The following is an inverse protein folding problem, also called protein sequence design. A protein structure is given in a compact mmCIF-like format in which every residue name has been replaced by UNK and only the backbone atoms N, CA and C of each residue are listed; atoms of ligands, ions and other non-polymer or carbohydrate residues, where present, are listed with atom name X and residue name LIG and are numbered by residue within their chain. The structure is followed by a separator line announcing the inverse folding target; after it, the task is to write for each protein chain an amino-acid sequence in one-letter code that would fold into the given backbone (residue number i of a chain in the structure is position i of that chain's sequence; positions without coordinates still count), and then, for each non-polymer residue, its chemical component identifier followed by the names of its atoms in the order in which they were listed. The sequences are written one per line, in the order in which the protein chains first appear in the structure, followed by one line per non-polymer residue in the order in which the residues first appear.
data_IF_837438015761
#
_entry.id   IF_837438015761
#
_cell.length_a   1.000
_cell.length_b   1.000
_cell.length_c   1.000
_cell.angle_alpha   90.00
_cell.angle_beta   90.00
_cell.angle_gamma   90.00
#
_symmetry.space_group_name_H-M   'P 1'
#
loop_
_entity.id
_entity.type
_entity.pdbx_description
1 polymer ?
#
# COMPACT_ATOMS: atom_id res chain seq x y z
N UNK A 1 -47.13 0.79 -34.04
CA UNK A 1 -48.04 1.81 -35.04
C UNK A 1 -46.85 3.07 -35.82
N UNK A 2 -46.05 2.78 -36.61
CA UNK A 2 -46.89 3.43 -37.77
C UNK A 2 -47.54 4.66 -37.82
N UNK A 3 -47.17 5.67 -38.12
CA UNK A 3 -46.12 5.92 -39.78
C UNK A 3 -45.99 7.75 -39.62
N UNK A 4 -44.61 8.16 -40.08
CA UNK A 4 -44.08 8.36 -41.35
C UNK A 4 -45.12 10.12 -41.70
N UNK A 5 -45.01 11.17 -42.26
CA UNK A 5 -43.70 11.82 -42.80
C UNK A 5 -43.89 13.41 -42.61
N UNK A 6 -42.78 14.23 -42.75
CA UNK A 6 -42.74 15.16 -43.51
C UNK A 6 -41.33 15.14 -43.93
N UNK A 7 -41.21 15.37 -45.33
CA UNK A 7 -40.23 15.71 -46.57
C UNK A 7 -39.49 17.11 -45.86
N UNK A 8 -38.45 17.97 -46.58
CA UNK A 8 -37.61 17.49 -47.05
C UNK A 8 -36.34 19.12 -47.42
N UNK A 9 -34.96 18.86 -47.54
CA UNK A 9 -33.92 20.01 -47.73
C UNK A 9 -32.66 19.63 -47.36
N UNK A 10 -32.27 18.90 -47.49
CA UNK A 10 -30.93 19.41 -48.79
C UNK A 10 -30.01 20.36 -48.50
N UNK A 11 -28.90 20.09 -47.82
CA UNK A 11 -27.69 21.13 -47.97
C UNK A 11 -26.61 19.99 -47.73
N UNK A 12 -26.36 19.54 -49.11
CA UNK A 12 -24.85 18.91 -49.10
C UNK A 12 -23.44 20.10 -48.87
N UNK A 13 -22.57 20.21 -48.38
CA UNK A 13 -21.22 19.89 -48.82
C UNK A 13 -20.26 19.51 -47.43
N UNK A 14 -19.99 18.36 -47.82
CA UNK A 14 -18.37 17.93 -48.12
C UNK A 14 -17.22 18.70 -47.41
N UNK A 15 -16.62 17.72 -46.59
CA UNK A 15 -14.87 17.30 -46.70
C UNK A 15 -14.44 18.60 -45.57
N UNK A 16 -13.55 17.81 -44.27
CA UNK A 16 -12.55 17.84 -44.55
C UNK A 16 -12.17 16.65 -43.47
N UNK A 17 -11.65 15.35 -43.75
CA UNK A 17 -10.74 14.59 -43.22
C UNK A 17 -9.47 14.65 -43.08
N UNK A 18 -8.83 15.43 -42.47
CA UNK A 18 -7.72 15.51 -42.38
C UNK A 18 -6.57 14.97 -41.55
N UNK A 19 -6.46 13.26 -41.92
CA UNK A 19 -5.81 12.71 -40.85
C UNK A 19 -3.98 13.25 -41.29
N UNK A 20 -3.67 13.41 -39.70
CA UNK A 20 -2.30 13.61 -39.46
C UNK A 20 -2.23 12.12 -38.47
N UNK A 21 -1.95 11.46 -39.06
CA UNK A 21 -0.82 10.24 -38.74
C UNK A 21 0.52 10.41 -38.73
N UNK A 22 0.73 11.17 -37.30
CA UNK A 22 2.09 11.44 -37.24
C UNK A 22 2.56 9.73 -36.50
N UNK A 23 3.42 9.07 -36.95
CA UNK A 23 3.72 8.11 -36.28
C UNK A 23 4.56 8.83 -34.89
N UNK A 24 4.04 8.76 -34.02
CA UNK A 24 4.97 8.89 -32.63
C UNK A 24 5.77 7.86 -32.19
N UNK A 25 7.07 7.88 -33.47
CA UNK A 25 7.74 6.91 -32.08
C UNK A 25 8.50 7.70 -31.28
N UNK A 26 7.51 6.70 -30.50
CA UNK A 26 7.46 6.95 -28.66
C UNK A 26 9.19 5.88 -29.11
N UNK A 27 10.47 7.01 -28.89
CA UNK A 27 11.78 6.89 -28.60
C UNK A 27 11.97 6.21 -27.21
N UNK A 28 12.27 4.53 -27.18
CA UNK A 28 12.34 3.71 -26.17
C UNK A 28 12.57 4.33 -24.68
N UNK A 29 11.39 4.03 -24.07
CA UNK A 29 11.19 3.71 -22.83
C UNK A 29 11.77 2.58 -23.00
N UNK A 30 12.76 2.70 -22.18
CA UNK A 30 14.20 1.29 -21.74
C UNK A 30 13.44 0.69 -21.17
N UNK A 31 12.99 -0.53 -21.56
CA UNK A 31 12.05 -1.22 -20.27
C UNK A 31 13.32 -1.97 -19.03
N UNK A 32 13.93 -0.84 -18.67
CA UNK A 32 14.67 -1.28 -17.26
C UNK A 32 13.88 -1.59 -15.85
N UNK A 33 12.63 -2.63 -16.30
CA UNK A 33 12.06 -2.64 -15.12
C UNK A 33 12.76 -3.61 -14.02
N UNK A 34 13.48 -2.63 -12.97
CA UNK A 34 13.76 -3.10 -12.23
C UNK A 34 13.61 -4.68 -11.31
N UNK A 35 14.31 -5.76 -11.24
CA UNK A 35 13.83 -6.98 -11.11
C UNK A 35 13.54 -6.66 -9.53
N UNK A 36 11.82 -7.64 -9.34
CA UNK A 36 11.45 -7.61 -8.22
C UNK A 36 12.19 -8.89 -6.85
N UNK A 37 12.20 -7.91 -5.95
CA UNK A 37 13.32 -8.85 -4.83
C UNK A 37 12.37 -9.40 -4.02
N UNK A 38 11.85 -11.24 -3.87
CA UNK A 38 11.31 -11.54 -2.76
C UNK A 38 12.05 -12.05 -1.73
N UNK A 39 11.25 -11.64 -0.59
CA UNK A 39 11.96 -11.72 0.73
C UNK A 39 11.31 -12.72 1.27
N UNK A 40 11.67 -14.28 1.79
CA UNK A 40 11.00 -15.00 2.60
C UNK A 40 12.22 -16.13 3.83
N UNK A 41 12.51 -14.90 4.47
CA UNK A 41 12.97 -15.40 5.62
C UNK A 41 12.84 -15.31 7.35
N UNK A 42 11.87 -15.94 7.64
CA UNK A 42 11.32 -16.02 9.14
C UNK A 42 12.41 -16.23 9.98
N UNK A 43 13.67 -17.02 9.72
CA UNK A 43 14.06 -17.26 10.76
C UNK A 43 15.05 -16.31 11.12
N UNK A 44 14.63 -14.99 10.64
CA UNK A 44 15.46 -13.69 11.29
C UNK A 44 15.28 -13.29 12.33
N UNK A 45 15.43 -12.58 13.21
CA UNK A 45 15.07 -11.58 14.59
C UNK A 45 15.38 -10.28 13.53
N UNK A 46 15.76 -9.52 12.44
CA UNK A 46 15.59 -8.92 12.50
C UNK A 46 16.06 -8.85 10.72
N UNK A 47 15.22 -8.01 10.00
CA UNK A 47 15.75 -7.27 8.53
C UNK A 47 15.74 -6.03 8.58
N UNK A 48 16.16 -5.57 8.21
CA UNK A 48 16.57 -4.06 7.92
C UNK A 48 16.70 -3.92 6.31
N UNK A 49 15.93 -3.02 5.50
CA UNK A 49 16.34 -3.13 4.04
C UNK A 49 17.13 -1.65 3.71
N UNK A 50 18.09 -1.57 3.37
CA UNK A 50 18.36 0.04 2.79
C UNK A 50 18.61 0.29 1.92
N UNK A 51 17.89 1.65 1.15
CA UNK A 51 18.03 1.64 0.03
C UNK A 51 19.42 2.76 -0.53
N UNK A 52 19.85 1.92 -1.49
CA UNK A 52 20.93 2.90 -1.52
C UNK A 52 21.45 3.21 -3.22
N UNK A 53 21.85 4.35 -3.57
CA UNK A 53 21.99 4.98 -4.91
C UNK A 53 23.52 3.58 -5.48
N UNK A 54 23.14 3.24 -6.73
CA UNK A 54 24.33 2.62 -7.42
C UNK A 54 24.59 0.95 -6.84
N UNK A 55 23.60 0.76 -6.01
CA UNK A 55 23.38 -1.08 -6.12
C UNK A 55 22.62 -1.76 -7.31
N UNK A 56 23.32 -2.51 -7.83
CA UNK A 56 22.39 -2.83 -8.70
C UNK A 56 21.89 -4.43 -8.19
N UNK A 57 22.34 -5.22 -7.70
CA UNK A 57 22.08 -6.17 -7.20
C UNK A 57 21.85 -6.03 -5.38
N UNK A 58 21.02 -6.70 -4.85
CA UNK A 58 20.60 -6.94 -3.50
C UNK A 58 21.83 -7.60 -2.64
N UNK A 59 22.65 -6.78 -1.56
CA UNK A 59 23.74 -7.44 -0.51
C UNK A 59 23.45 -6.99 0.42
N UNK A 60 24.04 -7.80 1.49
CA UNK A 60 24.51 -7.55 2.62
C UNK A 60 25.40 -6.37 2.89
N UNK A 61 25.26 -5.80 3.89
CA UNK A 61 25.79 -4.23 4.01
C UNK A 61 26.98 -4.46 4.34
N UNK A 62 27.61 -5.50 5.34
CA UNK A 62 28.61 -5.98 6.04
C UNK A 62 29.85 -7.26 4.79
N UNK A 63 28.52 -7.64 3.58
CA UNK A 63 28.98 -8.14 2.04
C UNK A 63 29.10 -9.68 2.21
N UNK A 64 28.71 -10.16 3.85
CA UNK A 64 29.06 -11.61 4.23
C UNK A 64 27.49 -11.62 4.10
N UNK A 65 26.44 -12.83 3.87
CA UNK A 65 25.63 -13.54 3.53
C UNK A 65 25.92 -14.25 5.33
N UNK A 66 24.74 -14.10 6.33
CA UNK A 66 24.72 -14.63 7.24
C UNK A 66 24.00 -16.38 6.82
N UNK A 67 24.86 -17.37 7.91
CA UNK A 67 24.58 -18.80 7.60
C UNK A 67 22.99 -18.74 7.35
N UNK A 68 22.64 -20.01 6.73
CA UNK A 68 21.16 -20.51 6.13
C UNK A 68 20.47 -19.02 5.42
N UNK A 69 20.99 -17.95 4.77
CA UNK A 69 20.19 -16.99 4.26
C UNK A 69 21.30 -17.20 2.27
N UNK A 70 20.30 -17.28 1.45
CA UNK A 70 20.49 -17.40 -0.01
C UNK A 70 19.90 -16.61 -0.48
N UNK A 71 20.68 -15.91 -1.34
CA UNK A 71 19.73 -14.94 -2.99
C UNK A 71 20.18 -15.81 -4.24
N UNK A 72 19.12 -16.14 -4.61
CA UNK A 72 18.81 -16.96 -5.73
C UNK A 72 18.49 -16.02 -7.11
N UNK A 73 18.42 -16.09 -8.08
CA UNK A 73 18.40 -15.43 -8.93
C UNK A 73 16.91 -16.56 -10.06
N UNK A 74 15.35 -16.19 -10.18
CA UNK A 74 14.66 -16.76 -10.74
C UNK A 74 14.65 -16.56 -11.82
N UNK A 75 14.12 -17.87 -12.92
CA UNK A 75 14.19 -17.61 -14.42
C UNK A 75 13.59 -16.63 -14.96
N UNK A 76 12.54 -15.95 -14.46
CA UNK A 76 12.15 -15.10 -14.93
C UNK A 76 12.69 -13.59 -14.33
N UNK A 77 13.84 -13.47 -13.91
CA UNK A 77 14.85 -12.26 -13.57
C UNK A 77 14.69 -11.77 -12.25
N UNK A 78 13.37 -12.41 -11.40
CA UNK A 78 13.16 -12.02 -10.08
C UNK A 78 14.18 -12.45 -9.27
N UNK A 79 14.44 -11.85 -7.84
CA UNK A 79 15.56 -12.09 -7.06
C UNK A 79 14.61 -12.99 -5.71
N UNK A 80 15.11 -14.59 -5.36
CA UNK A 80 14.46 -14.39 -4.24
C UNK A 80 16.19 -14.60 -2.88
N UNK A 81 15.60 -14.08 -2.00
CA UNK A 81 16.21 -14.03 -0.92
C UNK A 81 15.06 -15.22 0.27
N UNK A 82 15.97 -16.24 0.26
CA UNK A 82 15.39 -17.01 1.36
C UNK A 82 16.18 -17.73 2.30
N UNK A 83 15.60 -18.15 3.81
CA UNK A 83 15.81 -18.50 4.82
C UNK A 83 14.90 -19.54 5.98
N UNK A 84 15.34 -20.59 6.00
CA UNK A 84 14.31 -21.27 6.85
C UNK A 84 15.31 -21.51 8.21
N UNK A 85 16.42 -21.85 8.46
CA UNK A 85 17.63 -22.26 9.24
C UNK A 85 18.06 -21.18 9.95
N UNK A 86 17.46 -19.91 10.21
CA UNK A 86 19.25 -19.20 10.76
C UNK A 86 19.69 -19.56 12.48
N UNK A 87 20.69 -19.47 12.37
CA UNK A 87 20.73 -18.96 13.91
C UNK A 87 20.46 -18.31 14.94
N UNK A 88 20.23 -18.38 16.19
CA UNK A 88 19.03 -17.51 17.05
C UNK A 88 20.00 -15.97 17.07
N UNK A 89 19.33 -15.46 17.18
CA UNK A 89 19.44 -13.39 16.93
C UNK A 89 20.08 -13.22 15.79
N UNK A 90 19.81 -13.92 14.39
CA UNK A 90 20.64 -13.85 12.96
C UNK A 90 19.91 -12.17 12.66
N UNK A 91 20.55 -11.19 12.65
CA UNK A 91 20.20 -9.73 12.14
C UNK A 91 20.55 -9.83 10.49
N UNK A 92 20.01 -9.33 9.89
CA UNK A 92 20.06 -8.86 8.52
C UNK A 92 20.04 -7.50 7.75
N UNK A 93 20.95 -6.72 7.61
CA UNK A 93 20.77 -5.24 6.97
C UNK A 93 21.16 -5.27 5.39
N UNK A 94 20.22 -5.24 4.33
CA UNK A 94 20.18 -5.61 2.96
C UNK A 94 20.18 -4.59 2.30
N UNK A 95 21.06 -4.06 1.45
CA UNK A 95 21.25 -3.00 0.57
C UNK A 95 20.34 -3.32 -0.61
N UNK A 96 19.69 -2.46 -1.07
CA UNK A 96 18.98 -2.61 -2.68
C UNK A 96 18.81 -1.53 -3.54
N UNK A 97 18.82 -1.27 -4.52
CA UNK A 97 18.08 -0.01 -5.38
C UNK A 97 17.18 0.37 -5.00
N UNK A 98 17.02 1.92 -4.99
CA UNK A 98 15.81 2.22 -4.14
C UNK A 98 14.60 2.38 -5.32
N UNK A 99 14.47 1.88 -6.52
CA UNK A 99 13.33 1.69 -7.54
C UNK A 99 13.15 0.32 -7.48
N UNK A 100 13.75 -0.65 -6.70
CA UNK A 100 13.68 -1.98 -6.69
C UNK A 100 11.98 -2.74 -6.32
N UNK A 101 11.39 -2.63 -6.78
CA UNK A 101 9.97 -3.69 -5.69
C UNK A 101 10.58 -4.88 -4.59
N UNK A 102 10.04 -4.40 -3.74
CA UNK A 102 10.10 -5.60 -2.66
C UNK A 102 8.86 -6.80 -2.66
N UNK A 103 8.73 -7.88 -2.43
CA UNK A 103 7.28 -8.61 -1.93
C UNK A 103 8.44 -9.37 -0.61
N UNK A 104 7.39 -9.37 0.57
CA UNK A 104 8.27 -9.35 2.13
C UNK A 104 7.36 -10.07 2.40
N UNK A 105 7.47 -12.10 2.48
CA UNK A 105 6.40 -12.62 3.36
C UNK A 105 7.21 -13.14 5.05
N UNK A 106 7.22 -12.33 5.65
CA UNK A 106 7.43 -12.83 7.00
C UNK A 106 5.89 -13.49 7.95
N UNK A 107 6.19 -14.14 8.64
CA UNK A 107 4.85 -15.42 9.35
C UNK A 107 5.92 -15.73 10.58
N UNK A 108 6.80 -15.11 11.04
CA UNK A 108 7.45 -15.30 12.00
C UNK A 108 7.35 -13.99 13.15
N UNK A 109 8.48 -14.04 13.89
CA UNK A 109 9.03 -13.09 15.00
C UNK A 109 9.73 -11.79 14.66
N UNK A 110 10.01 -11.96 13.41
CA UNK A 110 11.05 -11.20 12.87
C UNK A 110 11.17 -9.48 12.75
N UNK A 111 11.39 -9.12 13.46
CA UNK A 111 11.23 -7.28 12.90
C UNK A 111 11.60 -6.83 11.95
N UNK A 112 10.87 -6.06 11.52
CA UNK A 112 11.48 -5.57 9.85
C UNK A 112 11.53 -3.99 9.54
N UNK A 113 12.51 -3.79 8.82
CA UNK A 113 12.41 -1.87 9.23
C UNK A 113 12.98 -1.92 7.65
N UNK A 114 11.94 -1.01 6.54
CA UNK A 114 12.37 -0.68 5.21
C UNK A 114 12.60 0.90 5.08
N UNK A 115 13.63 1.20 4.46
CA UNK A 115 13.91 2.66 4.27
C UNK A 115 13.12 3.11 3.39
N UNK A 116 13.48 4.73 3.35
CA UNK A 116 12.26 5.33 1.96
C UNK A 116 13.08 4.75 0.86
N UNK A 117 12.42 4.45 -0.25
CA UNK A 117 12.21 4.07 -1.51
C UNK A 117 11.12 4.91 -2.57
N UNK A 118 11.42 4.57 -3.93
CA UNK A 118 10.73 5.12 -4.61
C UNK A 118 9.66 3.41 -5.44
N UNK A 119 10.81 2.11 -5.32
CA UNK A 119 9.96 0.94 -5.63
C UNK A 119 8.09 0.87 -4.71
N UNK A 120 7.68 -0.24 -5.27
CA UNK A 120 6.60 -0.33 -4.47
C UNK A 120 6.90 -1.70 -3.22
N UNK A 121 5.97 -1.56 -2.13
CA UNK A 121 6.60 -2.53 -1.11
C UNK A 121 5.54 -3.75 -1.04
N UNK A 122 5.41 -4.79 -1.01
CA UNK A 122 4.07 -5.24 -0.51
C UNK A 122 4.67 -6.92 0.50
N UNK A 123 3.85 -6.64 1.78
CA UNK A 123 4.39 -7.27 2.74
C UNK A 123 3.33 -7.96 3.23
N UNK A 124 3.40 -9.21 3.70
CA UNK A 124 2.87 -10.03 5.01
C UNK A 124 3.76 -10.27 6.06
N UNK A 125 2.93 -9.49 7.00
CA UNK A 125 3.60 -8.92 8.45
C UNK A 125 3.05 -10.69 9.31
N UNK A 126 3.77 -10.67 9.80
CA UNK A 126 4.34 -12.05 11.12
C UNK A 126 3.94 -10.83 12.71
N UNK A 127 4.55 -11.52 13.97
CA UNK A 127 4.03 -11.05 15.43
C UNK A 127 5.37 -9.61 15.63
N UNK A 128 6.41 -9.99 14.80
CA UNK A 128 7.59 -8.93 14.90
C UNK A 128 7.11 -7.25 14.73
N UNK A 129 7.70 -6.42 15.00
CA UNK A 129 7.58 -4.76 14.59
C UNK A 129 7.70 -4.39 13.32
N UNK A 130 7.10 -3.91 12.62
CA UNK A 130 7.23 -3.41 11.65
C UNK A 130 7.29 -1.89 11.42
N UNK A 131 8.90 -1.09 10.52
CA UNK A 131 8.45 0.20 9.90
C UNK A 131 8.82 0.29 8.74
N UNK A 132 7.68 0.81 8.17
CA UNK A 132 7.83 1.12 6.44
C UNK A 132 8.38 2.85 6.62
N UNK A 133 9.14 2.79 5.48
CA UNK A 133 9.47 4.41 4.88
C UNK A 133 8.45 4.20 4.02
N UNK A 134 8.94 5.25 3.12
CA UNK A 134 8.13 6.01 2.20
C UNK A 134 8.09 5.34 1.00
N UNK A 135 6.96 4.76 -0.09
CA UNK A 135 7.17 4.04 -1.11
C UNK A 135 6.22 4.53 -1.97
N UNK A 136 6.29 4.20 -3.31
CA UNK A 136 5.31 4.26 -4.49
C UNK A 136 4.12 3.66 -3.74
N UNK A 137 3.86 2.58 -3.78
CA UNK A 137 2.68 2.02 -3.48
C UNK A 137 2.79 1.18 -1.88
N UNK A 138 2.30 1.23 -1.03
CA UNK A 138 2.20 0.09 0.07
C UNK A 138 1.05 -1.23 -0.15
N UNK A 139 1.51 -2.00 -0.18
CA UNK A 139 0.08 -3.04 0.37
C UNK A 139 0.78 -3.76 1.66
N UNK A 140 -0.21 -3.97 2.79
CA UNK A 140 0.54 -4.80 3.79
C UNK A 140 -0.58 -5.57 4.11
N UNK A 141 -0.36 -7.10 4.55
CA UNK A 141 -1.43 -7.64 5.15
C UNK A 141 -0.34 -8.43 6.38
N UNK A 142 -1.62 -8.41 7.23
CA UNK A 142 -1.07 -8.79 8.73
C UNK A 142 -2.21 -9.89 9.28
N UNK A 143 -1.57 -11.47 9.19
CA UNK A 143 -2.78 -11.96 10.23
C UNK A 143 -1.99 -12.25 11.13
N UNK A 144 -1.38 -11.37 12.23
CA UNK A 144 -0.90 -11.34 13.37
C UNK A 144 -1.26 -10.29 14.24
N UNK A 145 -0.40 -10.13 15.58
CA UNK A 145 -0.43 -9.18 16.28
C UNK A 145 0.93 -7.99 16.30
N UNK A 146 1.65 -8.13 15.53
CA UNK A 146 3.04 -7.20 15.29
C UNK A 146 2.37 -5.89 14.87
N UNK A 147 2.93 -4.86 15.43
CA UNK A 147 2.52 -3.63 15.44
C UNK A 147 3.18 -2.68 14.03
N UNK A 148 2.55 -2.36 13.09
CA UNK A 148 3.11 -1.72 11.71
C UNK A 148 2.78 -0.34 12.05
N UNK A 149 4.63 0.31 11.75
CA UNK A 149 4.24 1.78 12.02
C UNK A 149 4.96 2.24 10.08
N UNK A 150 4.22 3.42 10.07
CA UNK A 150 4.29 3.89 8.97
C UNK A 150 4.64 5.58 9.25
N UNK A 151 5.88 5.95 9.34
CA UNK A 151 5.73 7.17 9.75
C UNK A 151 4.91 8.60 9.30
N UNK A 152 5.70 8.16 7.36
CA UNK A 152 4.89 8.77 6.78
C UNK A 152 4.10 8.21 5.45
N UNK A 153 3.27 8.14 5.16
CA UNK A 153 2.63 7.92 4.11
C UNK A 153 2.42 8.62 3.13
N UNK A 154 2.83 8.52 1.86
CA UNK A 154 3.39 9.59 0.62
C UNK A 154 2.52 9.53 -0.56
N UNK A 155 2.05 8.57 -0.53
CA UNK A 155 1.50 7.40 -1.95
C UNK A 155 0.33 6.43 -1.27
N UNK A 156 -0.30 6.10 -2.32
CA UNK A 156 -1.70 4.93 -2.24
C UNK A 156 -1.07 3.44 -1.10
N UNK A 157 -2.15 3.65 -0.58
CA UNK A 157 -1.35 2.60 0.33
C UNK A 157 -3.09 1.13 0.90
N UNK A 158 -2.93 0.23 0.98
CA UNK A 158 -3.64 -1.01 1.36
C UNK A 158 -3.35 -2.16 2.55
N UNK A 159 -4.40 -1.71 3.75
CA UNK A 159 -3.65 -2.33 5.02
C UNK A 159 -4.82 -3.12 5.46
N UNK A 160 -4.46 -3.93 5.54
CA UNK A 160 -5.05 -5.50 6.00
C UNK A 160 -4.92 -6.34 7.16
N UNK A 161 -5.67 -6.14 8.31
CA UNK A 161 -5.29 -6.94 9.55
C UNK A 161 -6.13 -7.59 9.76
N UNK A 162 -6.52 -9.15 9.97
CA UNK A 162 -7.68 -9.96 10.12
C UNK A 162 -7.20 -10.68 11.72
N UNK A 163 -6.26 -10.37 12.34
CA UNK A 163 -5.93 -10.83 13.79
C UNK A 163 -5.79 -9.44 15.03
N UNK A 164 -4.95 -9.19 14.98
CA UNK A 164 -4.81 -7.76 15.67
C UNK A 164 -3.46 -7.06 15.88
N UNK A 165 -3.05 -7.05 14.99
CA UNK A 165 -1.82 -6.20 14.46
C UNK A 165 -2.30 -4.77 13.93
N UNK A 166 -1.91 -3.58 15.31
CA UNK A 166 -2.30 -1.90 14.81
C UNK A 166 -1.04 -1.23 13.86
N UNK A 167 -2.06 -0.57 13.35
CA UNK A 167 -1.63 0.35 12.40
C UNK A 167 -1.58 1.15 12.70
N UNK A 168 -0.15 2.13 12.80
CA UNK A 168 0.29 3.20 13.55
C UNK A 168 0.39 4.44 12.19
N UNK A 169 0.21 5.26 11.58
CA UNK A 169 1.13 6.10 10.73
C UNK A 169 0.74 7.34 11.48
N UNK A 170 1.78 8.51 10.87
CA UNK A 170 2.33 9.30 11.74
C UNK A 170 1.73 10.51 10.62
N UNK A 171 2.05 10.76 9.75
CA UNK A 171 1.42 12.02 8.21
C UNK A 171 1.21 11.31 7.30
N UNK A 172 -0.13 11.45 6.70
CA UNK A 172 -0.87 11.02 5.82
C UNK A 172 -0.70 12.27 4.72
N UNK A 173 -0.07 12.08 3.64
CA UNK A 173 -0.13 12.97 2.30
C UNK A 173 -0.03 12.16 1.15
N UNK A 174 -1.64 11.73 0.56
CA UNK A 174 -1.34 10.48 -0.06
C UNK A 174 -2.74 10.74 -0.86
N UNK A 175 -2.64 9.73 -2.37
CA UNK A 175 -3.89 9.70 -2.85
C UNK A 175 -5.51 9.23 -2.36
N UNK A 176 -5.03 7.51 -1.69
CA UNK A 176 -5.33 6.81 -1.41
C UNK A 176 -5.23 6.08 -0.18
N UNK A 177 -6.00 5.64 1.16
CA UNK A 177 -5.95 4.62 1.98
C UNK A 177 -6.91 3.85 2.34
N UNK A 178 -6.83 2.79 1.85
CA UNK A 178 -7.69 1.33 2.10
C UNK A 178 -7.19 1.03 3.34
N UNK A 179 -8.40 0.26 4.40
CA UNK A 179 -7.96 0.07 5.57
C UNK A 179 -8.73 -0.96 5.73
N UNK A 180 -8.58 -2.67 5.79
CA UNK A 180 -9.61 -3.42 6.81
C UNK A 180 -8.84 -4.17 7.88
N UNK A 181 -9.75 -3.90 8.83
CA UNK A 181 -9.60 -4.67 10.38
C UNK A 181 -10.06 -5.54 10.98
N UNK A 182 -9.50 -6.49 11.02
CA UNK A 182 -10.28 -7.96 11.56
C UNK A 182 -10.13 -8.07 13.26
N UNK A 183 -10.42 -9.02 14.04
CA UNK A 183 -10.84 -9.23 15.31
C UNK A 183 -10.13 -8.28 16.20
N UNK A 184 -9.32 -7.57 16.64
CA UNK A 184 -8.83 -6.77 17.66
C UNK A 184 -7.76 -5.97 16.99
N UNK A 185 -7.69 -5.84 15.92
CA UNK A 185 -6.83 -4.98 15.20
C UNK A 185 -7.03 -3.31 15.38
N UNK A 186 -6.32 -2.39 15.62
CA UNK A 186 -6.48 -0.84 15.63
C UNK A 186 -5.92 -0.15 14.52
N UNK A 187 -6.62 0.87 14.33
CA UNK A 187 -5.76 1.98 13.42
C UNK A 187 -6.03 3.47 13.76
N UNK A 188 -4.96 3.85 13.75
CA UNK A 188 -4.28 5.07 13.85
C UNK A 188 -3.69 6.11 13.02
N UNK A 189 -3.81 7.19 12.37
CA UNK A 189 -3.27 8.05 11.79
C UNK A 189 -3.30 9.47 12.71
N UNK A 190 -2.24 10.45 12.98
CA UNK A 190 -2.25 11.03 13.95
C UNK A 190 -1.96 12.70 12.77
N UNK A 191 -2.54 12.50 11.98
CA UNK A 191 -2.89 13.81 10.89
C UNK A 191 -2.42 13.28 9.52
N UNK A 192 -3.09 14.00 8.37
CA UNK A 192 -3.04 14.37 7.33
C UNK A 192 -4.26 14.51 6.33
N UNK A 193 -3.78 14.67 5.23
CA UNK A 193 -4.58 14.49 3.93
C UNK A 193 -4.83 13.54 2.72
N UNK A 194 -6.51 13.11 2.69
CA UNK A 194 -6.58 12.30 1.40
C UNK A 194 -7.60 12.48 0.50
N UNK A 195 -7.63 12.13 -0.93
CA UNK A 195 -8.22 12.46 -1.99
C UNK A 195 -9.50 11.35 -1.19
N UNK A 196 -9.07 10.21 -1.26
CA UNK A 196 -9.68 8.67 -0.37
C UNK A 196 -9.42 8.53 0.40
N UNK A 197 -10.52 8.00 1.16
CA UNK A 197 -9.99 6.90 2.49
C UNK A 197 -11.68 5.67 2.28
N UNK A 198 -10.98 4.78 2.65
CA UNK A 198 -11.88 3.82 2.75
C UNK A 198 -11.61 2.53 4.20
N UNK A 199 -12.45 2.83 5.02
CA UNK A 199 -12.20 1.78 6.27
C UNK A 199 -13.02 0.73 6.35
N UNK A 200 -12.84 -0.39 6.26
CA UNK A 200 -14.29 -1.09 6.81
C UNK A 200 -13.65 -2.18 8.04
N UNK A 201 -13.98 -2.28 9.07
CA UNK A 201 -13.86 -2.28 10.41
C UNK A 201 -15.03 -3.60 10.54
N UNK A 202 -14.31 -4.47 11.08
CA UNK A 202 -14.83 -6.19 11.83
C UNK A 202 -14.03 -5.86 12.75
N UNK A 203 -13.03 -5.11 13.56
CA UNK A 203 -12.35 -5.54 14.78
C UNK A 203 -13.07 -4.59 16.03
N UNK A 204 -13.16 -5.24 17.05
CA UNK A 204 -13.32 -5.13 18.35
C UNK A 204 -12.69 -3.30 18.72
N UNK A 205 -11.55 -3.34 18.11
CA UNK A 205 -10.88 -1.74 18.25
C UNK A 205 -10.63 -0.79 17.59
N UNK A 206 -10.79 0.22 17.74
CA UNK A 206 -10.86 1.62 17.24
C UNK A 206 -9.96 1.51 15.69
N UNK A 207 -10.78 2.41 14.66
CA UNK A 207 -10.06 2.58 13.80
C UNK A 207 -10.17 4.63 13.77
N UNK A 208 -8.90 5.06 13.81
CA UNK A 208 -9.35 6.83 14.04
C UNK A 208 -8.09 7.70 12.90
N UNK A 209 -8.65 8.88 12.25
CA UNK A 209 -7.84 9.07 11.00
C UNK A 209 -7.92 10.95 11.62
N UNK A 210 -6.75 11.01 12.21
CA UNK A 210 -6.85 12.42 12.37
C UNK A 210 -6.65 12.97 11.82
N UNK A 211 -7.34 13.11 10.23
CA UNK A 211 -7.12 14.29 9.20
C UNK A 211 -8.13 14.45 8.31
N UNK A 212 -7.96 15.01 6.86
CA UNK A 212 -8.97 15.21 5.91
C UNK A 212 -8.76 14.38 4.96
N UNK A 213 -10.52 14.15 4.55
CA UNK A 213 -10.46 13.35 3.09
C UNK A 213 -11.54 13.95 2.69
N UNK A 214 -11.48 14.02 0.63
CA UNK A 214 -12.21 14.32 -0.32
C UNK A 214 -13.30 13.75 -0.21
N UNK A 215 -13.20 12.19 -0.05
CA UNK A 215 -13.96 11.21 -0.06
C UNK A 215 -13.61 10.29 1.16
N UNK A 216 -14.51 9.81 1.60
CA UNK A 216 -15.09 8.77 2.78
C UNK A 216 -15.80 7.56 2.56
N UNK A 217 -15.31 6.52 2.39
CA UNK A 217 -16.62 5.15 2.58
C UNK A 217 -15.92 4.44 4.04
N UNK A 218 -17.10 4.58 4.97
CA UNK A 218 -16.38 3.95 5.94
C UNK A 218 -17.94 2.58 6.25
N UNK A 219 -17.20 1.58 6.72
CA UNK A 219 -18.44 0.64 7.29
C UNK A 219 -17.61 -0.22 8.96
N UNK A 220 -18.88 -0.76 9.40
CA UNK A 220 -18.33 -0.80 11.04
C UNK A 220 -18.99 -2.15 10.68
N UNK A 221 -19.00 -3.09 10.90
CA UNK A 221 -19.39 -4.70 10.91
C UNK A 221 -18.87 -5.11 12.49
N UNK A 222 -18.26 -4.36 13.37
CA UNK A 222 -18.33 -4.74 14.60
C UNK A 222 -18.31 -3.90 15.94
N UNK A 223 -17.88 -4.14 17.05
CA UNK A 223 -17.80 -3.33 18.17
C UNK A 223 -16.87 -2.22 17.94
N UNK A 224 -15.93 -1.87 17.32
CA UNK A 224 -14.60 -0.69 17.24
C UNK A 224 -15.71 0.29 16.50
N UNK A 225 -15.73 1.28 16.92
CA UNK A 225 -15.46 2.24 16.70
C UNK A 225 -14.68 3.14 15.21
N UNK A 226 -15.50 4.05 13.90
CA UNK A 226 -14.50 4.57 13.19
C UNK A 226 -14.64 6.01 13.44
N UNK A 227 -13.53 6.98 13.95
CA UNK A 227 -13.25 8.15 13.96
C UNK A 227 -12.71 9.19 12.66
N UNK A 228 -13.29 10.06 12.52
CA UNK A 228 -12.74 10.60 11.04
C UNK A 228 -12.92 12.15 11.22
N UNK A 229 -11.58 13.13 11.29
CA UNK A 229 -11.79 14.36 11.55
C UNK A 229 -12.57 14.77 11.07
N UNK A 230 -12.24 14.97 9.12
CA UNK A 230 -13.05 15.43 8.52
C UNK A 230 -13.11 15.51 7.30
N UNK A 231 -14.10 15.15 6.70
CA UNK A 231 -14.70 13.99 5.27
C UNK A 231 -15.22 15.84 4.49
N UNK A 232 -14.86 16.22 3.34
CA UNK A 232 -15.09 17.40 2.61
C UNK A 232 -16.27 17.36 1.29
N UNK A 233 -15.99 16.14 0.87
CA UNK A 233 -16.73 16.00 -0.34
C UNK A 233 -17.99 14.40 -0.06
N UNK A 234 -17.90 13.78 -0.45
CA UNK A 234 -18.64 12.46 -0.53
C UNK A 234 -18.64 11.60 0.71
N UNK A 235 -19.48 11.10 1.33
CA UNK A 235 -19.60 10.61 2.38
C UNK A 235 -20.27 9.46 2.47
N UNK A 236 -20.00 7.91 2.60
CA UNK A 236 -20.59 7.12 2.49
C UNK A 236 -20.34 6.05 3.78
N UNK A 237 -21.70 5.85 4.42
CA UNK A 237 -21.50 5.10 5.58
C UNK A 237 -22.29 3.49 5.72
N UNK A 238 -21.64 2.38 6.28
CA UNK A 238 -22.34 0.96 6.35
C UNK A 238 -21.99 0.93 8.15
N UNK A 239 -23.11 0.09 8.36
CA UNK A 239 -23.40 0.03 10.02
C UNK A 239 -23.82 -1.57 10.39
N UNK A 240 -23.02 -2.60 10.23
CA UNK A 240 -24.28 -3.55 10.81
C UNK A 240 -23.62 -4.27 11.84
N UNK A 241 -22.78 -3.42 12.63
CA UNK A 241 -21.66 -3.60 14.13
C UNK A 241 -22.47 -3.04 15.00
N UNK A 242 -21.55 -2.99 16.11
CA UNK A 242 -22.40 -2.70 17.33
C UNK A 242 -21.63 -0.93 17.44
N UNK A 243 -20.51 -0.87 16.91
CA UNK A 243 -19.31 0.68 16.74
C UNK A 243 -19.96 1.72 16.13
N UNK A 244 -20.22 2.86 16.32
CA UNK A 244 -20.27 3.95 16.07
C UNK A 244 -19.23 4.50 15.01
N UNK A 245 -19.83 5.11 13.54
CA UNK A 245 -18.97 5.79 12.90
C UNK A 245 -19.09 7.61 13.71
N UNK A 246 -18.11 7.95 13.65
CA UNK A 246 -18.00 9.73 13.93
C UNK A 246 -17.46 10.65 13.21
N UNK A 247 -17.66 11.40 12.19
CA UNK A 247 -17.26 12.64 10.97
C UNK A 247 -17.22 13.72 11.87
N UNK A 248 -16.38 14.47 12.69
CA UNK A 248 -16.58 15.47 13.37
C UNK A 248 -16.81 16.30 12.74
N UNK A 249 -16.62 16.80 11.13
CA UNK A 249 -16.41 17.87 10.49
C UNK A 249 -16.73 17.18 8.58
N UNK A 250 -18.76 17.67 8.36
CA UNK A 250 -18.63 17.21 7.01
C UNK A 250 -18.88 18.56 6.64
N UNK A 251 -18.10 19.21 5.03
CA UNK A 251 -18.96 20.31 4.29
C UNK A 251 -20.40 20.02 4.47
N UNK A 252 -21.41 20.60 5.00
CA UNK A 252 -22.30 20.89 5.02
C UNK A 252 -22.54 21.74 3.54
N UNK A 253 -23.26 20.72 2.60
CA UNK A 253 -24.00 21.59 1.55
C UNK A 253 -25.52 21.06 1.32
N UNK A 254 -26.19 21.88 1.03
CA UNK A 254 -27.79 21.81 0.82
C UNK A 254 -27.75 21.48 -0.22
#
# INVERSE_FOLDING_TARGET
MLYSFFRSEVCAATALCLAVFLPSVACGAENTQSPTLDIAAPCLNSLHIRAQKGVTRPEPENGQWPAGIQLTTNSDGSLSLTGQNCRADTNLTLTTAPNMPLAITSTGKTSIQVDDRKGPVFLQAGSGAVTLGRAAELNVVSDSTGSITIPVLADSARLRSTLSAPFNLGKVQAPALAVYLGGSAAFTAQQGTLEALEITSNSTADAVFHGETSVAALHVENAGNILVDKATGTLATERDGKGKIVVTSTQGNH
#
